data_IF_113951988211
#
_entry.id   IF_113951988211
#
_cell.length_a   1.000
_cell.length_b   1.000
_cell.length_c   1.000
_cell.angle_alpha   90.00
_cell.angle_beta   90.00
_cell.angle_gamma   90.00
#
_symmetry.space_group_name_H-M   'P 1'
#
loop_
_entity.id
_entity.type
_entity.pdbx_description
1 polymer ?
#
# COMPACT_ATOMS: atom_id res chain seq x y z
N UNK A 1 -29.21 8.49 0.23
CA UNK A 1 -28.23 7.53 -0.17
C UNK A 1 -27.32 6.93 0.91
N UNK A 2 -26.98 6.02 0.85
CA UNK A 2 -26.41 5.38 0.97
C UNK A 2 -24.34 6.00 2.04
N UNK A 3 -24.72 6.17 2.97
CA UNK A 3 -23.22 6.88 3.46
C UNK A 3 -22.09 6.16 3.49
N UNK A 4 -22.51 4.47 3.35
CA UNK A 4 -21.74 3.72 3.21
C UNK A 4 -20.68 3.72 2.37
N UNK A 5 -21.89 3.39 0.94
CA UNK A 5 -21.27 3.25 -0.27
C UNK A 5 -21.78 4.44 -1.43
N UNK A 6 -20.25 4.74 -2.12
CA UNK A 6 -20.23 6.20 -2.50
C UNK A 6 -20.90 5.81 -3.87
N UNK A 7 -21.26 4.61 -4.47
CA UNK A 7 -22.16 4.07 -5.65
C UNK A 7 -23.56 3.53 -5.52
N UNK A 8 -23.91 3.11 -6.72
CA UNK A 8 -25.32 2.24 -6.53
C UNK A 8 -24.62 1.25 -7.53
N UNK A 9 -23.79 1.01 -8.49
CA UNK A 9 -23.47 0.03 -8.73
C UNK A 9 -22.20 -0.24 -8.56
N UNK A 10 -22.30 -1.56 -8.16
CA UNK A 10 -20.42 -2.21 -7.69
C UNK A 10 -19.64 -3.02 -9.02
N UNK A 11 -19.03 -3.15 -8.76
CA UNK A 11 -17.61 -3.64 -9.99
C UNK A 11 -17.91 -4.94 -10.07
N UNK A 12 -18.90 -5.84 -9.87
CA UNK A 12 -19.04 -7.27 -9.90
C UNK A 12 -19.99 -7.35 -11.21
N UNK A 13 -19.85 -8.99 -11.38
CA UNK A 13 -20.61 -9.56 -12.54
C UNK A 13 -21.84 -9.45 -12.04
N UNK A 14 -22.84 -9.39 -13.27
CA UNK A 14 -24.57 -9.14 -13.01
C UNK A 14 -24.75 -10.69 -12.73
N UNK A 15 -25.60 -10.22 -11.63
CA UNK A 15 -26.15 -11.61 -10.49
C UNK A 15 -25.42 -12.13 -10.13
N UNK A 16 -24.31 -11.30 -9.14
CA UNK A 16 -23.26 -12.11 -8.18
C UNK A 16 -23.66 -11.29 -6.94
N UNK A 17 -23.25 -12.79 -6.24
CA UNK A 17 -23.97 -12.44 -4.79
C UNK A 17 -23.15 -11.38 -4.14
N UNK A 18 -22.21 -11.29 -4.12
CA UNK A 18 -21.11 -9.90 -3.68
C UNK A 18 -22.04 -9.01 -3.64
N UNK A 19 -22.44 -8.45 -4.31
CA UNK A 19 -23.03 -7.35 -4.78
C UNK A 19 -24.31 -7.17 -3.61
N UNK A 20 -25.05 -8.02 -3.58
CA UNK A 20 -26.03 -8.11 -1.95
C UNK A 20 -25.38 -7.99 -0.75
N UNK A 21 -24.47 -9.06 -0.63
CA UNK A 21 -23.29 -8.87 0.46
C UNK A 21 -22.99 -8.03 1.11
N UNK A 22 -22.66 -6.58 -0.10
CA UNK A 22 -21.70 -5.62 0.29
C UNK A 22 -23.43 -4.75 0.85
N UNK A 23 -24.49 -4.81 -0.14
CA UNK A 23 -25.38 -3.60 0.18
C UNK A 23 -26.02 -4.02 1.58
N UNK A 24 -26.10 -4.84 1.78
CA UNK A 24 -26.70 -5.43 3.44
C UNK A 24 -25.49 -5.20 4.46
N UNK A 25 -24.30 -5.50 4.39
CA UNK A 25 -23.47 -4.74 5.41
C UNK A 25 -23.72 -3.40 5.35
N UNK A 26 -23.61 -2.46 3.97
CA UNK A 26 -23.98 -0.75 4.24
C UNK A 26 -25.32 -0.47 5.22
N UNK A 27 -25.95 -1.49 4.35
CA UNK A 27 -27.72 -1.16 5.19
C UNK A 27 -27.51 -1.56 7.11
N UNK A 28 -26.83 -2.57 7.29
CA UNK A 28 -26.77 -3.03 8.67
C UNK A 28 -25.95 -1.94 9.30
N UNK A 29 -24.47 -1.49 8.96
CA UNK A 29 -23.87 -0.58 9.20
C UNK A 29 -25.08 0.85 9.49
N UNK A 30 -25.63 1.20 8.17
CA UNK A 30 -26.58 2.41 8.50
C UNK A 30 -27.73 2.05 9.56
N UNK A 31 -28.07 0.95 10.12
CA UNK A 31 -29.03 0.44 11.01
C UNK A 31 -28.98 0.69 12.40
N UNK A 32 -27.25 0.12 12.80
CA UNK A 32 -26.46 0.73 13.51
C UNK A 32 -26.29 2.61 13.99
N UNK A 33 -26.91 3.47 13.16
CA UNK A 33 -26.50 4.83 13.22
C UNK A 33 -24.87 5.18 13.06
N UNK A 34 -24.05 3.66 12.35
CA UNK A 34 -22.72 4.39 12.21
C UNK A 34 -22.70 4.95 11.12
N UNK A 35 -21.70 6.28 11.46
CA UNK A 35 -21.00 7.04 9.78
C UNK A 35 -19.57 6.36 9.20
N UNK A 36 -19.46 6.17 8.25
CA UNK A 36 -18.45 6.39 7.07
C UNK A 36 -17.13 6.06 7.89
N UNK A 37 -16.94 7.21 8.72
CA UNK A 37 -15.67 7.46 9.31
C UNK A 37 -15.71 6.80 10.45
N UNK A 38 -16.97 5.76 11.38
CA UNK A 38 -16.42 4.60 12.45
C UNK A 38 -16.79 3.48 11.64
N UNK A 39 -16.17 2.79 10.96
CA UNK A 39 -15.67 1.75 10.22
C UNK A 39 -15.02 1.77 9.60
N UNK A 40 -13.92 0.71 9.49
CA UNK A 40 -12.37 -0.20 8.58
C UNK A 40 -13.28 -0.90 8.54
N UNK A 41 -12.62 -1.65 6.75
CA UNK A 41 -13.24 -2.46 6.37
C UNK A 41 -11.85 -2.98 5.71
N UNK A 42 -11.61 -3.87 5.84
CA UNK A 42 -10.26 -4.95 5.72
C UNK A 42 -10.94 -5.81 4.58
N UNK A 43 -10.28 -5.68 3.27
CA UNK A 43 -10.48 -6.36 2.08
C UNK A 43 -9.42 -7.52 2.12
N UNK A 44 -9.77 -8.74 1.65
CA UNK A 44 -8.78 -9.95 1.31
C UNK A 44 -8.45 -9.92 -0.19
N UNK A 45 -7.70 -10.16 -1.19
CA UNK A 45 -6.88 -10.59 -2.73
C UNK A 45 -8.40 -11.57 -3.16
N UNK A 46 -9.53 -11.11 -3.67
CA UNK A 46 -10.52 -12.02 -4.67
C UNK A 46 -11.67 -10.90 -5.16
N UNK A 47 -12.47 -11.26 -6.13
CA UNK A 47 -13.68 -10.48 -6.41
C UNK A 47 -14.27 -9.61 -5.36
N UNK A 48 -14.77 -9.79 -4.33
CA UNK A 48 -15.17 -9.45 -3.39
C UNK A 48 -14.17 -8.02 -2.94
N UNK A 49 -12.83 -7.80 -3.07
CA UNK A 49 -12.00 -6.64 -2.51
C UNK A 49 -11.91 -5.63 -3.60
N UNK A 50 -12.50 -5.74 -5.18
CA UNK A 50 -12.94 -4.67 -5.93
C UNK A 50 -13.82 -3.78 -5.24
N UNK A 51 -14.19 -3.82 -4.49
CA UNK A 51 -15.27 -2.86 -3.41
C UNK A 51 -14.30 -2.27 -2.82
N UNK A 52 -12.99 -2.11 -2.92
CA UNK A 52 -12.96 -0.92 -2.11
C UNK A 52 -13.16 0.34 -2.36
N UNK A 53 -12.64 0.75 -3.64
CA UNK A 53 -12.67 1.68 -4.34
C UNK A 53 -14.47 2.52 -3.88
N UNK A 54 -15.34 1.82 -3.71
CA UNK A 54 -16.78 2.09 -3.75
C UNK A 54 -17.13 2.16 -2.25
N UNK A 55 -16.18 2.22 -1.48
CA UNK A 55 -16.39 1.92 0.24
C UNK A 55 -15.94 3.90 0.44
N UNK A 56 -16.94 4.54 1.37
CA UNK A 56 -16.82 5.74 1.69
C UNK A 56 -16.16 5.73 3.29
N UNK A 57 -15.76 4.44 3.41
CA UNK A 57 -15.17 3.82 4.84
C UNK A 57 -13.55 4.07 4.83
N UNK A 58 -13.37 4.05 5.47
CA UNK A 58 -11.33 3.60 6.12
C UNK A 58 -11.50 2.43 5.14
N UNK A 59 -10.27 1.87 4.24
CA UNK A 59 -10.24 0.46 3.83
C UNK A 59 -8.74 0.31 3.70
N UNK A 60 -8.46 -0.68 3.95
CA UNK A 60 -7.24 -1.36 3.80
C UNK A 60 -7.56 -2.88 3.16
N UNK A 61 -6.63 -2.55 1.58
CA UNK A 61 -7.08 -4.14 0.54
C UNK A 61 -5.18 -4.71 1.37
N UNK A 62 -5.72 -5.92 2.07
CA UNK A 62 -4.74 -6.84 2.17
C UNK A 62 -3.77 -7.40 1.13
N UNK A 63 -3.43 -8.83 1.82
CA UNK A 63 -2.56 -9.79 1.02
C UNK A 63 -3.40 -10.67 0.79
N UNK A 64 -3.45 -11.66 0.08
CA UNK A 64 -4.57 -13.34 0.19
C UNK A 64 -4.36 -13.97 1.35
N UNK A 65 -5.41 -13.86 2.25
CA UNK A 65 -5.33 -14.78 3.18
C UNK A 65 -4.90 -14.20 4.38
N UNK A 66 -4.88 -12.84 4.81
CA UNK A 66 -3.90 -11.97 5.01
C UNK A 66 -4.79 -11.11 6.03
N UNK A 67 -6.60 -10.41 5.11
CA UNK A 67 -7.54 -9.52 5.84
C UNK A 67 -7.38 -9.42 7.26
N UNK A 68 -7.75 -11.04 7.36
CA UNK A 68 -7.49 -11.12 9.08
C UNK A 68 -6.94 -10.84 9.62
N UNK A 69 -5.61 -11.36 9.64
CA UNK A 69 -4.55 -10.66 10.78
C UNK A 69 -4.58 -9.40 10.27
N UNK A 70 -4.24 -8.65 9.17
CA UNK A 70 -4.39 -6.92 9.26
C UNK A 70 -5.78 -6.28 10.34
N UNK A 71 -6.72 -7.15 9.59
CA UNK A 71 -8.34 -6.92 10.82
C UNK A 71 -7.39 -6.66 12.11
N UNK A 72 -7.20 -8.29 12.58
CA UNK A 72 -6.51 -7.91 13.88
C UNK A 72 -5.55 -7.27 14.85
N UNK A 73 -4.75 -6.82 13.35
CA UNK A 73 -3.80 -5.68 13.98
C UNK A 73 -4.57 -4.19 14.31
N UNK A 74 -5.22 -4.07 13.16
CA UNK A 74 -6.04 -2.82 13.35
C UNK A 74 -7.11 -2.89 14.46
N UNK A 75 -7.54 -3.90 14.80
CA UNK A 75 -8.58 -3.77 15.97
C UNK A 75 -7.77 -3.65 17.29
N UNK A 76 -6.66 -4.19 17.50
CA UNK A 76 -5.93 -3.62 18.58
C UNK A 76 -5.31 -2.81 18.90
N UNK A 77 -5.09 -1.64 17.84
CA UNK A 77 -4.51 -0.88 17.76
C UNK A 77 -5.40 0.36 17.65
N UNK A 78 -6.69 0.60 17.48
CA UNK A 78 -7.80 1.51 17.81
C UNK A 78 -9.01 0.89 18.42
N UNK A 79 -8.57 -0.20 19.14
CA UNK A 79 -10.17 -1.13 20.30
C UNK A 79 -10.60 0.93 20.78
N UNK A 80 -9.57 1.61 21.55
CA UNK A 80 -10.11 2.41 22.32
C UNK A 80 -10.61 3.45 21.93
N UNK A 81 -11.05 3.84 20.50
CA UNK A 81 -11.32 4.49 19.67
C UNK A 81 -12.49 4.20 19.06
N UNK A 82 -13.01 2.76 19.33
CA UNK A 82 -14.57 2.82 18.78
C UNK A 82 -14.64 2.43 17.74
N UNK A 83 -13.93 2.38 16.73
CA UNK A 83 -13.83 1.79 15.36
C UNK A 83 -14.17 0.30 15.09
N UNK A 84 -15.55 0.26 14.24
CA UNK A 84 -16.11 -0.84 13.73
C UNK A 84 -14.94 -1.49 12.65
N UNK A 85 -14.52 -2.86 13.12
CA UNK A 85 -13.85 -3.20 12.10
C UNK A 85 -14.49 -4.63 11.69
N UNK A 86 -14.29 -4.79 10.14
CA UNK A 86 -15.14 -5.45 9.61
C UNK A 86 -14.32 -5.82 8.01
N UNK A 87 -13.66 -7.57 8.30
CA UNK A 87 -12.84 -8.04 7.49
C UNK A 87 -13.77 -8.71 6.15
N UNK A 88 -13.66 -8.26 4.76
CA UNK A 88 -14.71 -9.09 3.75
C UNK A 88 -12.84 -9.90 3.09
N UNK A 89 -13.70 -11.53 3.06
CA UNK A 89 -12.32 -12.46 2.76
C UNK A 89 -13.61 -13.27 2.27
N UNK A 90 -12.89 -14.02 0.69
CA UNK A 90 -13.79 -14.77 0.04
C UNK A 90 -13.77 -16.38 0.15
N UNK A 91 -14.31 -17.22 -0.07
CA UNK A 91 -14.04 -18.75 0.56
C UNK A 91 -12.41 -19.77 0.49
N UNK A 92 -11.79 -18.91 -0.79
CA UNK A 92 -10.29 -19.17 -0.91
C UNK A 92 -9.53 -18.22 -0.42
N UNK A 93 -9.76 -16.75 0.26
CA UNK A 93 -8.95 -16.19 1.09
C UNK A 93 -8.99 -16.96 2.43
N UNK A 94 -10.02 -17.73 3.03
CA UNK A 94 -10.04 -18.12 4.11
C UNK A 94 -9.58 -19.44 3.93
N UNK A 95 -9.53 -20.02 3.04
CA UNK A 95 -8.67 -21.55 2.91
C UNK A 95 -7.59 -21.25 3.29
N UNK A 96 -6.26 -20.48 2.66
CA UNK A 96 -4.97 -20.11 2.88
C UNK A 96 -4.84 -18.94 4.08
N UNK A 97 -6.47 -18.89 4.59
CA UNK A 97 -6.08 -17.69 5.68
C UNK A 97 -6.56 -17.98 6.74
N UNK A 98 -7.28 -19.33 6.85
CA UNK A 98 -7.30 -20.49 7.83
C UNK A 98 -6.59 -20.02 9.02
N UNK A 99 -5.95 -20.40 9.45
CA UNK A 99 -5.38 -19.91 10.47
C UNK A 99 -5.00 -18.68 11.01
N UNK A 100 -5.38 -17.43 10.68
CA UNK A 100 -5.37 -16.06 10.76
C UNK A 100 -7.00 -15.67 11.39
N UNK A 101 -7.90 -17.06 10.76
CA UNK A 101 -9.17 -16.88 11.37
C UNK A 101 -9.32 -16.96 12.92
N UNK A 102 -8.82 -18.77 12.67
CA UNK A 102 -8.62 -19.59 14.03
C UNK A 102 -8.38 -18.49 15.04
N UNK A 103 -7.08 -17.95 15.48
CA UNK A 103 -6.13 -17.59 16.29
C UNK A 103 -7.30 -16.30 16.71
N UNK A 104 -7.40 -15.15 15.66
CA UNK A 104 -8.35 -14.15 15.98
C UNK A 104 -9.75 -14.75 16.86
N UNK A 105 -10.03 -15.73 16.70
CA UNK A 105 -11.52 -15.94 17.19
C UNK A 105 -10.44 -16.52 18.56
N UNK A 106 -9.60 -17.39 18.42
CA UNK A 106 -8.96 -17.92 20.14
C UNK A 106 -9.17 -16.70 21.10
N UNK A 107 -8.08 -15.78 20.17
CA UNK A 107 -7.84 -14.40 21.01
C UNK A 107 -9.15 -14.06 21.40
N UNK A 108 -10.39 -13.78 20.44
CA UNK A 108 -11.36 -13.08 21.05
C UNK A 108 -11.51 -11.88 20.55
N UNK A 109 -10.43 -11.19 19.43
CA UNK A 109 -10.40 -10.05 19.03
C UNK A 109 -11.86 -9.13 18.38
N UNK A 110 -11.89 -7.84 19.08
CA UNK A 110 -13.42 -6.97 18.71
C UNK A 110 -13.22 -6.85 17.44
N UNK A 111 -13.64 -7.81 16.29
CA UNK A 111 -13.75 -7.33 14.89
C UNK A 111 -14.88 -8.57 14.47
N UNK A 112 -15.29 -8.21 12.82
CA UNK A 112 -16.41 -8.87 12.16
C UNK A 112 -16.03 -9.66 10.75
N UNK A 113 -15.49 -10.90 10.56
CA UNK A 113 -15.25 -11.71 9.52
C UNK A 113 -16.25 -11.67 8.65
N UNK A 114 -16.94 -11.18 7.43
CA UNK A 114 -17.69 -11.56 6.67
C UNK A 114 -16.97 -12.28 5.00
N UNK A 115 -17.55 -13.42 5.19
CA UNK A 115 -17.34 -14.86 4.58
C UNK A 115 -18.09 -14.83 3.18
N UNK A 116 -17.69 -13.84 2.20
CA UNK A 116 -18.53 -13.64 0.80
C UNK A 116 -17.42 -15.89 0.10
N UNK A 117 -18.63 -16.78 0.68
CA UNK A 117 -18.26 -17.77 0.20
C UNK A 117 -19.28 -17.94 -1.22
N UNK A 118 -18.64 -18.16 -2.18
CA UNK A 118 -19.28 -18.57 -3.76
C UNK A 118 -18.72 -19.38 -4.20
N UNK A 119 -17.75 -20.68 -3.15
CA UNK A 119 -17.84 -21.98 -3.82
C UNK A 119 -16.74 -22.27 -4.78
N UNK A 120 -15.92 -21.51 -4.80
CA UNK A 120 -14.63 -21.34 -5.55
C UNK A 120 -13.73 -19.89 -5.76
N UNK A 121 -12.51 -20.20 -6.34
CA UNK A 121 -12.11 -18.74 -6.54
C UNK A 121 -12.33 -17.38 -8.17
N UNK A 122 -13.18 -17.48 -7.88
CA UNK A 122 -13.60 -16.63 -9.23
C UNK A 122 -12.48 -15.93 -9.60
N UNK A 123 -11.81 -14.82 -9.19
CA UNK A 123 -11.08 -14.13 -9.54
C UNK A 123 -10.02 -14.97 -10.62
N UNK A 124 -9.74 -16.11 -10.08
CA UNK A 124 -8.54 -16.64 -10.67
C UNK A 124 -9.37 -17.70 -11.83
N UNK A 125 -10.14 -17.34 -12.05
CA UNK A 125 -10.64 -18.95 -13.16
C UNK A 125 -11.71 -20.07 -12.91
N UNK A 126 -11.80 -19.78 -11.70
CA UNK A 126 -12.99 -20.65 -10.90
C UNK A 126 -12.61 -22.32 -10.46
N UNK A 127 -11.67 -21.90 -10.07
CA UNK A 127 -10.82 -23.12 -9.42
C UNK A 127 -11.56 -23.61 -8.40
N UNK A 128 -10.98 -24.60 -7.29
CA UNK A 128 -11.76 -25.52 -6.20
C UNK A 128 -11.44 -24.60 -4.83
N UNK A 129 -11.72 -24.48 -4.11
CA UNK A 129 -11.60 -23.65 -2.77
C UNK A 129 -11.85 -24.78 -1.74
N UNK A 130 -10.91 -24.46 -0.36
CA UNK A 130 -11.52 -25.48 0.29
C UNK A 130 -12.80 -25.78 1.44
N UNK A 131 -13.30 -24.38 0.66
CA UNK A 131 -15.01 -24.08 1.17
C UNK A 131 -15.98 -25.01 -0.38
N UNK A 132 -15.57 -25.67 -0.87
CA UNK A 132 -15.78 -26.26 -2.26
C UNK A 132 -17.05 -26.83 -1.46
N UNK A 133 -18.23 -27.56 -1.59
CA UNK A 133 -18.95 -28.53 -1.29
C UNK A 133 -18.60 -29.74 -1.91
N UNK A 134 -18.69 -31.07 -1.56
CA UNK A 134 -18.33 -32.51 -2.25
C UNK A 134 -19.60 -32.45 -3.41
N UNK A 135 -18.92 -32.88 -4.33
CA UNK A 135 -19.54 -33.36 -5.66
C UNK A 135 -19.54 -31.68 -6.87
N UNK A 136 -19.31 -30.35 -5.64
CA UNK A 136 -19.52 -29.24 -7.05
C UNK A 136 -18.66 -29.20 -7.70
N UNK A 137 -18.71 -28.99 -8.68
CA UNK A 137 -18.35 -28.67 -9.81
C UNK A 137 -17.15 -27.68 -10.29
N UNK A 138 -16.06 -27.24 -10.61
CA UNK A 138 -15.47 -26.53 -10.52
C UNK A 138 -14.23 -26.81 -12.18
N UNK A 139 -13.37 -25.64 -12.01
CA UNK A 139 -12.83 -25.77 -13.31
C UNK A 139 -11.52 -26.33 -13.09
N UNK A 140 -11.15 -26.96 -11.96
CA UNK A 140 -9.84 -27.43 -11.59
C UNK A 140 -10.83 -29.57 -11.34
N UNK A 141 -12.27 -29.38 -11.40
CA UNK A 141 -12.41 -30.31 -10.10
C UNK A 141 -14.06 -30.53 -11.15
N UNK A 142 -14.04 -31.18 -12.42
CA UNK A 142 -14.91 -31.16 -13.70
C UNK A 142 -15.50 -32.44 -13.15
N UNK A 143 -15.26 -33.29 -12.67
CA UNK A 143 -16.14 -34.42 -12.00
C UNK A 143 -16.83 -34.09 -10.71
N UNK A 144 -16.27 -33.03 -10.00
CA UNK A 144 -16.96 -32.50 -8.40
C UNK A 144 -15.65 -32.54 -7.30
N UNK A 145 -15.43 -32.07 -6.65
CA UNK A 145 -14.95 -31.93 -5.53
C UNK A 145 -15.43 -33.24 -4.72
N UNK A 146 -14.11 -33.63 -4.60
CA UNK A 146 -13.85 -35.24 -3.75
C UNK A 146 -13.83 -34.89 -2.64
N UNK A 147 -13.60 -33.93 -1.96
CA UNK A 147 -13.81 -33.86 -0.49
C UNK A 147 -14.82 -32.76 0.12
N UNK A 148 -15.37 -33.10 1.73
CA UNK A 148 -15.95 -32.30 2.02
C UNK A 148 -14.91 -31.05 2.64
N UNK A 149 -15.52 -29.51 1.99
CA UNK A 149 -14.75 -28.57 2.58
C UNK A 149 -15.12 -28.28 3.88
N UNK A 150 -14.23 -27.70 4.32
CA UNK A 150 -14.64 -27.14 5.54
C UNK A 150 -15.57 -26.32 6.18
N UNK A 151 -16.07 -26.63 7.45
CA UNK A 151 -17.27 -26.13 8.05
C UNK A 151 -16.53 -24.83 8.85
N UNK A 152 -16.69 -23.48 8.46
CA UNK A 152 -15.98 -22.44 9.04
C UNK A 152 -16.63 -22.15 9.90
N UNK A 153 -17.84 -21.65 10.23
CA UNK A 153 -18.75 -21.24 11.54
C UNK A 153 -17.98 -22.74 12.47
N UNK A 154 -18.47 -24.07 12.16
CA UNK A 154 -17.72 -24.72 13.57
C UNK A 154 -16.46 -24.90 14.16
N UNK A 155 -15.69 -24.44 12.75
CA UNK A 155 -14.37 -23.91 13.22
C UNK A 155 -14.36 -22.50 14.17
N UNK A 156 -14.66 -21.93 13.65
CA UNK A 156 -14.44 -20.77 14.42
C UNK A 156 -15.30 -20.25 16.03
N UNK A 157 -16.59 -21.07 15.50
CA UNK A 157 -16.98 -21.51 17.13
C UNK A 157 -16.26 -22.23 17.87
N UNK A 158 -16.21 -23.60 17.68
CA UNK A 158 -15.23 -24.32 18.40
C UNK A 158 -13.34 -23.85 18.94
N UNK A 159 -12.95 -22.88 17.83
CA UNK A 159 -11.90 -22.12 18.22
C UNK A 159 -12.21 -20.58 19.66
N UNK A 160 -13.48 -20.75 19.55
CA UNK A 160 -13.57 -19.70 20.25
C UNK A 160 -14.48 -18.24 19.99
N UNK A 161 -14.86 -17.97 18.95
CA UNK A 161 -15.26 -16.92 18.76
C UNK A 161 -16.76 -16.93 19.51
N UNK A 162 -16.95 -15.00 19.81
CA UNK A 162 -17.90 -14.91 20.37
C UNK A 162 -19.37 -14.89 19.65
N UNK A 163 -19.55 -15.15 18.17
CA UNK A 163 -20.41 -15.20 17.17
C UNK A 163 -20.05 -15.76 16.19
N UNK A 164 -20.84 -17.20 15.38
CA UNK A 164 -20.49 -17.73 14.44
C UNK A 164 -21.97 -18.13 13.73
N UNK A 165 -21.90 -17.43 12.60
CA UNK A 165 -23.52 -17.36 11.83
C UNK A 165 -23.37 -18.06 10.15
N UNK A 166 -24.17 -18.66 9.77
CA UNK A 166 -24.15 -18.85 8.40
C UNK A 166 -25.51 -18.74 8.00
N UNK A 167 -25.41 -18.09 6.57
CA UNK A 167 -27.05 -17.78 5.65
C UNK A 167 -26.75 -17.95 4.09
N UNK A 168 -27.94 -18.31 3.65
CA UNK A 168 -27.81 -17.96 2.36
C UNK A 168 -27.71 -16.61 1.85
N UNK A 169 -27.04 -16.46 0.58
CA UNK A 169 -26.93 -14.60 0.39
C UNK A 169 -28.04 -14.61 -0.76
N UNK A 170 -29.74 -14.64 -0.45
CA UNK A 170 -30.40 -14.39 -0.93
C UNK A 170 -31.58 -13.41 0.28
N UNK A 171 -31.80 -12.22 -0.89
CA UNK A 171 -32.89 -11.51 0.22
C UNK A 171 -32.36 -10.64 0.97
N UNK A 172 -32.99 -10.13 2.60
CA UNK A 172 -32.41 -8.93 3.29
C UNK A 172 -31.67 -9.85 4.35
N UNK A 173 -30.37 -9.62 4.29
CA UNK A 173 -29.39 -10.22 5.24
C UNK A 173 -28.67 -9.23 6.16
N UNK A 174 -29.13 -8.58 5.83
CA UNK A 174 -28.50 -6.84 7.31
C UNK A 174 -28.90 -7.22 8.52
N UNK A 175 -29.86 -8.10 9.07
CA UNK A 175 -30.38 -8.40 10.50
C UNK A 175 -29.29 -9.12 11.27
N UNK A 176 -28.88 -9.96 10.15
CA UNK A 176 -27.84 -11.18 11.03
C UNK A 176 -26.23 -10.71 11.14
N UNK A 177 -25.98 -9.13 10.00
CA UNK A 177 -24.94 -8.28 9.57
C UNK A 177 -24.58 -7.89 11.09
N UNK A 178 -26.13 -7.45 11.23
CA UNK A 178 -25.97 -6.21 12.37
C UNK A 178 -25.74 -7.38 13.26
N UNK A 179 -26.40 -8.20 13.69
CA UNK A 179 -26.22 -8.99 15.03
C UNK A 179 -24.59 -9.50 15.50
N UNK A 180 -23.96 -9.60 14.48
CA UNK A 180 -22.60 -9.77 14.30
C UNK A 180 -21.66 -9.07 14.48
N UNK A 181 -22.11 -7.62 14.20
CA UNK A 181 -21.11 -6.38 14.40
C UNK A 181 -21.65 -5.76 15.59
N UNK A 182 -22.99 -5.92 16.27
CA UNK A 182 -22.88 -5.59 18.03
C UNK A 182 -22.05 -6.81 18.61
N UNK A 183 -22.17 -7.87 18.68
CA UNK A 183 -21.72 -8.75 19.18
C UNK A 183 -20.16 -8.08 19.06
N UNK A 184 -19.68 -7.81 20.91
CA UNK A 184 -18.48 -7.61 21.35
C UNK A 184 -17.35 -8.96 20.96
N UNK A 185 -16.57 -8.70 21.05
CA UNK A 185 -15.44 -9.95 20.58
C UNK A 185 -15.30 -10.21 19.09
N UNK A 186 -14.80 -11.36 19.08
CA UNK A 186 -14.89 -12.48 16.95
C UNK A 186 -15.85 -12.55 16.60
N UNK A 187 -16.27 -12.19 15.56
CA UNK A 187 -17.64 -12.71 14.63
C UNK A 187 -17.27 -13.19 13.68
N UNK A 188 -17.82 -14.15 13.00
CA UNK A 188 -17.83 -15.11 11.70
C UNK A 188 -19.08 -15.38 11.30
N UNK A 189 -19.26 -14.48 9.93
CA UNK A 189 -20.39 -14.73 9.56
C UNK A 189 -19.99 -15.22 7.94
N UNK A 190 -20.27 -16.56 7.87
CA UNK A 190 -20.41 -16.79 6.24
C UNK A 190 -21.73 -16.44 5.31
N UNK A 191 -21.44 -16.23 4.36
CA UNK A 191 -23.00 -16.00 3.18
C UNK A 191 -22.34 -16.87 2.45
N UNK A 192 -23.17 -18.05 2.31
CA UNK A 192 -23.09 -18.89 0.92
C UNK A 192 -24.28 -18.31 -0.15
N UNK A 193 -23.11 -18.18 -1.51
CA UNK A 193 -23.78 -17.63 -2.85
C UNK A 193 -23.05 -19.12 -3.96
N UNK A 194 -23.63 -18.32 -5.16
CA UNK A 194 -23.03 -18.97 -6.06
C UNK A 194 -22.22 -18.33 -7.31
N UNK A 195 -20.99 -18.41 -7.62
CA UNK A 195 -20.72 -18.03 -8.56
C UNK A 195 -21.13 -17.89 -10.27
N UNK A 196 -22.02 -16.50 -10.53
CA UNK A 196 -22.80 -16.74 -11.79
C UNK A 196 -21.65 -17.02 -12.81
N UNK A 197 -20.47 -16.95 -12.92
CA UNK A 197 -19.76 -16.81 -14.25
C UNK A 197 -19.07 -18.17 -14.12
N UNK A 198 -18.57 -19.20 -12.84
CA UNK A 198 -18.62 -20.49 -13.29
C UNK A 198 -19.38 -21.49 -12.47
N UNK A 199 -19.58 -20.92 -11.26
CA UNK A 199 -20.60 -21.85 -10.27
C UNK A 199 -21.67 -22.41 -11.11
N UNK A 200 -22.32 -21.56 -11.58
CA UNK A 200 -23.74 -21.54 -12.12
C UNK A 200 -23.67 -22.25 -13.83
N UNK A 201 -22.44 -21.63 -14.22
CA UNK A 201 -22.60 -22.88 -15.63
C UNK A 201 -21.96 -24.19 -15.52
N UNK A 202 -21.37 -24.02 -14.53
CA UNK A 202 -20.55 -25.78 -14.59
C UNK A 202 -21.10 -26.66 -13.84
N UNK A 203 -22.78 -26.35 -12.82
CA UNK A 203 -23.84 -26.94 -12.30
C UNK A 203 -25.16 -26.50 -12.53
N UNK A 204 -25.00 -26.65 -13.65
CA UNK A 204 -26.76 -26.47 -13.92
C UNK A 204 -27.78 -26.65 -13.54
N UNK A 205 -28.12 -25.81 -12.78
CA UNK A 205 -30.40 -26.78 -12.33
C UNK A 205 -29.57 -26.50 -11.06
N UNK A 206 -28.37 -26.54 -10.61
CA UNK A 206 -28.05 -27.15 -8.78
C UNK A 206 -28.69 -25.28 -8.32
N UNK A 207 -29.78 -25.41 -6.96
CA UNK A 207 -30.10 -23.69 -6.68
C UNK A 207 -29.64 -24.48 -5.75
N UNK A 208 -29.01 -22.94 -5.01
CA UNK A 208 -28.11 -22.01 -3.71
C UNK A 208 -28.89 -23.38 -2.58
N UNK A 209 -30.10 -23.27 -2.02
CA UNK A 209 -30.67 -24.14 -1.02
C UNK A 209 -30.42 -25.58 -0.96
N UNK A 210 -30.44 -26.35 -2.22
CA UNK A 210 -30.40 -27.69 -2.50
C UNK A 210 -28.66 -28.05 -2.07
N UNK A 211 -27.94 -27.07 -2.80
CA UNK A 211 -26.63 -27.24 -2.52
C UNK A 211 -26.38 -26.89 -1.16
N UNK A 212 -26.44 -26.12 -0.09
CA UNK A 212 -26.78 -26.11 1.05
C UNK A 212 -26.96 -27.28 1.85
N UNK A 213 -28.18 -27.78 2.03
CA UNK A 213 -28.48 -29.23 2.37
C UNK A 213 -27.92 -30.14 2.13
N UNK A 214 -27.32 -30.51 0.68
CA UNK A 214 -26.84 -31.64 0.22
C UNK A 214 -24.77 -31.32 0.87
N UNK A 215 -24.74 -30.36 1.23
CA UNK A 215 -23.01 -30.14 2.00
C UNK A 215 -23.33 -30.49 3.46
N UNK A 216 -24.85 -30.69 4.56
CA UNK A 216 -24.59 -30.31 5.81
C UNK A 216 -24.46 -28.88 5.71
N UNK A 217 -24.43 -27.70 5.19
CA UNK A 217 -24.08 -26.44 5.65
C UNK A 217 -25.14 -25.49 5.56
N UNK A 218 -25.81 -25.80 6.60
CA UNK A 218 -27.71 -25.48 7.01
C UNK A 218 -27.32 -23.84 6.95
N UNK A 219 -28.17 -22.96 7.41
CA UNK A 219 -28.26 -21.73 7.74
C UNK A 219 -28.20 -21.99 9.41
N UNK A 220 -27.70 -21.40 10.02
CA UNK A 220 -27.31 -21.00 11.44
C UNK A 220 -26.61 -20.48 12.38
N UNK A 221 -27.05 -20.01 13.76
CA UNK A 221 -26.12 -19.33 14.48
C UNK A 221 -25.90 -19.96 15.77
N UNK A 222 -24.65 -19.89 15.96
CA UNK A 222 -23.86 -20.04 17.21
C UNK A 222 -23.07 -19.22 18.17
N UNK A 223 -23.35 -19.07 19.09
CA UNK A 223 -22.66 -18.32 20.04
C UNK A 223 -21.98 -18.55 21.24
N UNK A 224 -21.09 -18.11 22.06
CA UNK A 224 -20.28 -18.25 23.42
C UNK A 224 -20.09 -17.07 23.74
N UNK A 225 -20.34 -17.28 25.43
CA UNK A 225 -20.43 -15.88 26.21
C UNK A 225 -18.45 -15.91 26.41
N UNK A 226 -18.04 -15.18 25.90
CA UNK A 226 -16.71 -14.73 26.26
C UNK A 226 -16.41 -13.21 25.87
N UNK A 227 -15.76 -12.35 27.14
CA UNK A 227 -15.46 -11.06 26.96
C UNK A 227 -14.01 -10.64 25.34
N UNK A 228 -14.33 -9.59 24.98
CA UNK A 228 -13.68 -9.62 23.95
C UNK A 228 -12.01 -9.47 24.43
N UNK A 229 -11.16 -9.50 23.56
CA UNK A 229 -9.64 -9.67 24.34
C UNK A 229 -9.24 -8.31 23.96
N UNK A 230 -9.04 -7.53 25.49
CA UNK A 230 -8.52 -6.08 25.32
C UNK A 230 -6.55 -6.40 25.47
N UNK A 231 -5.77 -5.76 24.71
CA UNK A 231 -4.85 -5.21 25.38
C UNK A 231 -4.56 -4.25 26.20
N UNK A 232 -4.09 -4.97 27.22
CA UNK A 232 -3.40 -3.92 28.49
C UNK A 232 -2.50 -2.65 27.80
N UNK A 233 -2.69 -1.48 27.30
CA UNK A 233 -1.94 -0.72 26.60
C UNK A 233 -0.75 -0.47 27.34
N UNK A 234 -0.01 -1.56 26.75
CA UNK A 234 1.58 -0.75 27.68
C UNK A 234 1.86 1.07 26.94
N UNK A 235 2.91 1.29 28.26
CA UNK A 235 3.14 3.08 27.92
C UNK A 235 3.20 3.26 26.58
N UNK A 236 2.60 3.97 26.31
CA UNK A 236 1.87 4.75 25.11
C UNK A 236 3.64 5.26 24.53
N UNK A 237 3.94 4.90 23.18
CA UNK A 237 4.86 5.21 23.05
C UNK A 237 5.18 6.75 22.23
N UNK A 238 5.90 7.12 22.32
CA UNK A 238 5.83 8.76 22.00
C UNK A 238 5.80 8.84 19.86
N UNK A 239 4.92 9.39 19.31
CA UNK A 239 4.68 9.74 18.05
C UNK A 239 5.81 9.06 16.98
N UNK A 240 6.26 8.15 16.32
CA UNK A 240 7.20 8.19 15.61
C UNK A 240 7.62 9.55 14.80
N UNK A 241 6.52 10.33 14.36
CA UNK A 241 6.53 11.25 14.14
C UNK A 241 6.93 12.64 14.61
N UNK A 242 7.11 12.33 15.85
CA UNK A 242 7.83 13.73 16.63
C UNK A 242 9.14 13.50 16.89
N UNK A 243 9.68 12.47 16.44
CA UNK A 243 11.36 12.22 16.51
C UNK A 243 11.68 13.09 15.11
N UNK A 244 10.66 12.70 13.69
CA UNK A 244 10.99 13.41 12.53
C UNK A 244 11.29 14.90 12.44
N UNK A 245 12.72 15.06 11.90
CA UNK A 245 12.82 16.56 11.89
C UNK A 245 11.72 17.41 10.94
N UNK A 246 11.19 18.27 10.88
CA UNK A 246 10.21 18.91 10.25
C UNK A 246 10.76 19.90 9.59
N UNK A 247 11.21 20.48 8.32
CA UNK A 247 11.31 21.51 7.29
C UNK A 247 10.23 22.63 7.55
N UNK A 248 10.48 23.28 8.12
CA UNK A 248 9.37 24.62 7.97
C UNK A 248 9.79 25.23 6.39
N UNK A 249 8.37 25.29 5.61
CA UNK A 249 8.75 25.38 4.50
C UNK A 249 8.73 26.96 4.14
N UNK A 250 9.75 27.57 3.55
CA UNK A 250 10.04 29.02 2.83
C UNK A 250 8.59 29.63 2.46
N UNK A 251 8.56 31.06 2.73
CA UNK A 251 7.25 31.73 2.28
C UNK A 251 7.36 32.48 0.98
N UNK A 252 8.78 32.13 0.19
CA UNK A 252 9.47 32.88 -1.01
C UNK A 252 9.67 32.23 -2.02
N UNK A 253 8.36 31.04 -3.01
CA UNK A 253 8.99 30.69 -3.76
C UNK A 253 9.28 31.14 -5.15
N UNK A 254 10.51 30.69 -5.81
CA UNK A 254 11.21 31.80 -6.68
C UNK A 254 10.06 31.28 -8.11
N UNK A 255 9.91 32.41 -8.84
CA UNK A 255 8.85 32.12 -10.12
C UNK A 255 9.84 31.21 -11.50
N UNK A 256 8.70 30.47 -11.81
CA UNK A 256 9.34 29.56 -12.72
C UNK A 256 8.90 28.54 -13.59
N UNK A 257 9.07 27.51 -13.93
CA UNK A 257 8.65 26.51 -14.41
C UNK A 257 9.09 24.86 -13.51
N UNK A 258 8.50 23.72 -12.95
CA UNK A 258 9.25 22.99 -12.65
C UNK A 258 9.96 22.35 -13.53
N UNK A 259 11.48 22.06 -12.78
CA UNK A 259 12.15 21.11 -13.56
C UNK A 259 12.39 19.71 -12.78
N UNK A 260 12.61 18.88 -13.38
CA UNK A 260 13.02 17.15 -13.42
C UNK A 260 14.90 16.78 -12.83
N UNK A 261 14.51 16.88 -12.21
CA UNK A 261 16.31 16.04 -11.75
C UNK A 261 16.26 14.75 -11.66
N UNK A 262 17.51 13.64 -12.50
CA UNK A 262 17.33 12.52 -11.81
C UNK A 262 19.18 12.50 -11.37
N UNK A 263 19.28 11.48 -10.04
CA UNK A 263 20.50 11.58 -9.50
C UNK A 263 20.61 10.39 -9.46
N UNK A 264 21.74 9.47 -10.21
CA UNK A 264 21.93 8.56 -9.86
C UNK A 264 23.67 7.52 -9.81
N UNK A 265 23.53 6.91 -9.16
CA UNK A 265 25.00 5.95 -8.87
C UNK A 265 24.94 4.55 -8.25
N UNK A 266 26.09 4.31 -7.62
CA UNK A 266 25.55 3.04 -7.19
C UNK A 266 24.94 2.98 -5.60
N UNK A 267 24.73 1.45 -5.32
CA UNK A 267 24.10 1.36 -3.74
C UNK A 267 25.78 1.88 -3.11
N UNK A 268 25.23 2.66 -2.09
CA UNK A 268 26.00 3.21 -1.34
C UNK A 268 26.79 4.38 -1.47
N UNK A 269 26.63 5.05 -2.49
CA UNK A 269 27.18 6.25 -3.15
C UNK A 269 26.41 7.39 -2.60
N UNK A 270 25.04 7.54 -1.89
CA UNK A 270 24.27 8.22 -0.53
C UNK A 270 23.26 9.26 -1.65
N UNK A 271 23.21 8.44 -2.84
CA UNK A 271 21.79 8.81 -3.42
C UNK A 271 20.81 9.39 -3.39
N UNK A 272 20.35 8.32 -2.14
CA UNK A 272 18.78 8.77 -1.52
C UNK A 272 18.63 9.84 -0.85
N UNK A 273 20.12 9.85 -0.05
CA UNK A 273 20.21 10.76 1.19
C UNK A 273 20.77 12.23 0.44
N UNK A 274 21.61 12.70 -0.83
CA UNK A 274 21.85 13.55 -1.69
C UNK A 274 20.20 13.93 -2.10
N UNK A 275 19.80 13.62 -2.57
CA UNK A 275 18.43 13.56 -2.80
C UNK A 275 17.16 13.74 -1.83
N UNK A 276 17.51 13.27 -0.39
CA UNK A 276 16.22 14.35 0.55
C UNK A 276 16.95 15.68 0.91
N UNK A 277 18.73 15.41 0.83
CA UNK A 277 19.26 16.99 0.80
C UNK A 277 18.69 17.94 -0.17
N UNK A 278 18.31 17.75 -1.45
CA UNK A 278 18.40 19.15 -2.36
C UNK A 278 16.51 18.92 -2.27
N UNK A 279 16.05 17.86 -1.73
CA UNK A 279 14.29 17.92 -1.91
C UNK A 279 14.25 19.03 -0.57
N UNK A 280 14.95 18.84 0.32
CA UNK A 280 14.83 19.87 1.58
C UNK A 280 15.20 21.30 1.80
N UNK A 281 16.41 21.20 0.53
CA UNK A 281 16.71 22.85 0.31
C UNK A 281 15.69 22.91 -0.64
N UNK A 282 14.92 22.59 -1.27
CA UNK A 282 14.11 22.98 -2.05
C UNK A 282 12.47 23.88 -1.46
N UNK A 283 12.73 22.70 -0.46
CA UNK A 283 11.35 22.80 0.43
C UNK A 283 11.64 24.15 1.64
N UNK A 284 12.41 24.20 1.52
CA UNK A 284 12.97 25.63 2.83
C UNK A 284 13.36 26.90 1.93
N UNK A 285 12.91 26.85 1.07
CA UNK A 285 12.91 27.48 -0.15
C UNK A 285 11.50 27.88 -0.50
N UNK A 286 10.99 26.96 -0.16
CA UNK A 286 8.85 26.68 -0.45
C UNK A 286 8.65 26.28 -1.72
N UNK A 287 9.55 25.37 -2.61
CA UNK A 287 9.08 24.49 -3.64
C UNK A 287 7.93 23.75 -2.84
N UNK A 288 7.17 23.13 -3.64
CA UNK A 288 7.09 21.47 -4.09
C UNK A 288 7.67 20.74 -4.18
N UNK A 289 7.91 19.22 -3.79
CA UNK A 289 8.63 18.63 -4.51
C UNK A 289 8.57 17.29 -4.37
N UNK A 290 8.74 16.60 -4.97
CA UNK A 290 8.28 14.98 -4.99
C UNK A 290 9.68 14.25 -4.71
N UNK A 291 9.81 13.24 -4.02
CA UNK A 291 10.90 12.31 -4.14
C UNK A 291 10.64 10.93 -4.71
N UNK A 292 11.11 10.32 -5.51
CA UNK A 292 11.04 8.84 -5.89
C UNK A 292 12.15 8.15 -6.23
N UNK A 293 12.16 7.07 -5.24
CA UNK A 293 13.79 6.45 -4.84
C UNK A 293 13.11 4.98 -5.98
N UNK A 294 14.83 4.79 -6.51
CA UNK A 294 14.33 3.06 -7.41
C UNK A 294 15.81 2.99 -7.03
N UNK A 295 15.60 1.62 -6.60
CA UNK A 295 16.98 0.50 -6.30
C UNK A 295 16.47 -1.09 -6.19
N UNK A 296 17.32 -1.79 -6.71
CA UNK A 296 17.13 -3.48 -6.55
C UNK A 296 16.72 -3.88 -5.02
N UNK A 297 15.95 -4.64 -4.55
CA UNK A 297 15.69 -5.26 -3.22
C UNK A 297 17.05 -5.81 -2.59
N UNK A 298 18.38 -5.95 -3.44
CA UNK A 298 19.39 -6.37 -3.05
C UNK A 298 20.59 -5.14 -2.07
N UNK A 299 20.84 -5.62 -0.98
CA UNK A 299 21.14 -4.39 0.09
C UNK A 299 23.00 -4.73 -0.60
N UNK A 300 23.25 -2.78 -0.50
CA UNK A 300 24.44 -2.45 -1.16
C UNK A 300 25.24 -2.87 -2.55
N UNK A 301 24.59 -3.38 -3.48
CA UNK A 301 24.96 -3.52 -4.80
C UNK A 301 23.99 -3.24 -5.68
N UNK A 302 24.27 -3.30 -7.06
CA UNK A 302 23.48 -2.09 -7.95
C UNK A 302 23.20 -0.99 -8.07
N UNK A 303 22.53 -0.58 -8.86
CA UNK A 303 22.02 1.25 -9.16
C UNK A 303 20.82 1.23 -7.61
N UNK A 304 21.30 3.20 -7.65
CA UNK A 304 20.97 3.44 -6.80
C UNK A 304 20.15 4.81 -7.77
N UNK A 305 18.34 5.27 -7.45
CA UNK A 305 18.69 6.22 -8.69
C UNK A 305 17.31 6.95 -7.68
N UNK A 306 17.13 8.31 -7.56
CA UNK A 306 16.71 9.47 -7.22
C UNK A 306 15.58 10.20 -8.38
N UNK A 307 14.86 10.15 -8.50
CA UNK A 307 13.49 11.11 -9.32
C UNK A 307 12.88 12.42 -8.64
N UNK A 308 13.86 13.48 -8.99
CA UNK A 308 12.85 14.73 -8.07
C UNK A 308 12.11 15.67 -9.17
N UNK A 309 10.88 16.44 -8.92
CA UNK A 309 9.97 17.47 -9.72
C UNK A 309 10.86 18.47 -8.59
N UNK A 310 10.97 19.53 -8.90
CA UNK A 310 11.07 20.40 -8.40
C UNK A 310 9.93 21.58 -8.99
N UNK A 311 8.90 22.35 -8.37
CA UNK A 311 8.10 22.85 -8.14
C UNK A 311 7.49 24.23 -7.65
N UNK A 312 7.20 25.33 -8.45
CA UNK A 312 6.63 26.34 -7.52
C UNK A 312 5.02 25.99 -7.31
N UNK A 313 4.55 25.40 -8.10
CA UNK A 313 3.24 24.71 -7.82
C UNK A 313 2.79 23.43 -7.56
N UNK A 314 2.18 23.06 -6.84
CA UNK A 314 1.77 21.90 -5.80
C UNK A 314 1.50 20.49 -7.29
N UNK A 315 2.86 19.35 -7.47
CA UNK A 315 3.12 18.58 -7.69
C UNK A 315 2.11 17.70 -8.26
N UNK A 316 1.32 17.58 -9.12
CA UNK A 316 0.31 16.58 -9.36
C UNK A 316 0.64 14.85 -9.90
N UNK A 317 1.63 15.01 -10.44
CA UNK A 317 2.58 13.60 -11.16
C UNK A 317 3.89 13.80 -11.56
N UNK A 318 4.05 13.03 -11.05
CA UNK A 318 5.54 12.19 -10.28
C UNK A 318 6.29 11.67 -11.03
N UNK A 319 5.90 11.32 -12.14
CA UNK A 319 6.58 10.87 -13.62
C UNK A 319 7.69 11.74 -14.20
N UNK A 320 8.64 11.10 -14.29
CA UNK A 320 9.63 11.34 -15.46
C UNK A 320 10.89 10.74 -16.63
N UNK A 321 9.93 11.13 -17.81
CA UNK A 321 10.18 10.45 -19.09
C UNK A 321 11.26 10.84 -19.39
N UNK A 322 11.32 12.11 -19.76
CA UNK A 322 12.74 12.75 -20.23
C UNK A 322 13.07 14.27 -19.20
N UNK A 323 14.11 14.00 -18.58
CA UNK A 323 14.74 14.78 -17.58
C UNK A 323 15.25 16.49 -17.92
N UNK A 324 15.24 17.31 -17.46
CA UNK A 324 15.66 18.09 -17.94
C UNK A 324 17.18 18.39 -16.83
N UNK A 325 17.61 17.43 -15.84
CA UNK A 325 18.82 17.63 -15.47
C UNK A 325 18.96 16.04 -14.65
N UNK A 326 20.24 15.23 -15.10
CA UNK A 326 20.62 14.31 -14.89
C UNK A 326 21.84 14.46 -14.10
N UNK A 327 22.07 13.89 -13.18
CA UNK A 327 23.69 13.38 -12.37
C UNK A 327 24.11 11.89 -12.24
N UNK A 328 25.12 11.54 -12.74
CA UNK A 328 25.83 10.55 -13.08
C UNK A 328 26.72 10.16 -12.32
N UNK A 329 27.15 9.50 -11.34
CA UNK A 329 28.77 8.95 -10.71
C UNK A 329 29.42 7.71 -10.81
N UNK A 330 28.52 7.03 -11.30
CA UNK A 330 28.80 5.46 -11.30
C UNK A 330 28.38 4.97 -12.69
N UNK A 331 28.76 3.69 -13.09
CA UNK A 331 28.70 2.62 -14.29
C UNK A 331 27.14 1.98 -14.18
N UNK A 332 27.21 1.26 -12.60
CA UNK A 332 25.54 1.24 -12.29
C UNK A 332 24.69 2.25 -12.37
N UNK A 333 25.01 3.28 -12.13
CA UNK A 333 24.07 4.48 -12.34
C UNK A 333 23.96 5.06 -13.65
N UNK A 334 24.83 5.35 -14.81
CA UNK A 334 24.62 4.99 -15.89
C UNK A 334 23.99 4.21 -16.51
N UNK A 335 24.44 2.79 -16.63
CA UNK A 335 23.75 1.93 -17.32
C UNK A 335 21.98 1.82 -17.00
N UNK A 336 21.39 2.12 -15.60
CA UNK A 336 20.08 2.18 -14.66
C UNK A 336 19.76 3.60 -16.13
N UNK A 337 20.47 4.57 -16.44
CA UNK A 337 19.68 6.03 -16.55
C UNK A 337 20.06 6.18 -18.02
N UNK A 338 20.66 5.34 -18.70
CA UNK A 338 21.18 5.41 -20.01
C UNK A 338 20.30 6.09 -21.22
N UNK A 339 19.18 4.95 -21.28
CA UNK A 339 17.50 5.49 -22.11
C UNK A 339 17.49 6.86 -21.79
N UNK A 340 17.35 7.42 -20.58
CA UNK A 340 16.97 8.66 -20.58
C UNK A 340 17.92 9.86 -20.77
N UNK A 341 18.99 9.43 -20.79
CA UNK A 341 20.20 10.69 -21.18
C UNK A 341 20.05 10.52 -22.32
N UNK A 342 20.10 9.61 -23.19
CA UNK A 342 19.92 9.26 -24.59
C UNK A 342 18.54 9.88 -25.25
N UNK A 343 17.83 9.85 -24.27
CA UNK A 343 16.58 10.94 -24.70
C UNK A 343 16.45 12.13 -24.59
N UNK A 344 17.44 12.72 -24.34
CA UNK A 344 17.84 14.23 -23.56
C UNK A 344 17.94 14.68 -24.82
N UNK A 345 17.11 15.82 -25.14
CA UNK A 345 17.25 16.94 -26.30
C UNK A 345 17.78 18.59 -25.71
N UNK A 346 17.73 18.56 -24.85
CA UNK A 346 18.25 19.79 -23.77
C UNK A 346 18.47 19.56 -22.48
N UNK A 347 18.84 20.46 -21.56
CA UNK A 347 18.93 20.50 -20.58
C UNK A 347 20.41 20.11 -20.19
N UNK A 348 21.12 19.69 -19.13
CA UNK A 348 22.36 19.31 -18.27
C UNK A 348 22.44 18.58 -17.99
N UNK A 349 23.67 17.45 -18.49
CA UNK A 349 23.95 16.25 -17.84
C UNK A 349 25.17 16.40 -16.78
N UNK A 350 25.36 16.17 -15.84
CA UNK A 350 26.53 16.03 -14.80
C UNK A 350 26.79 14.85 -15.06
N UNK A 351 28.40 14.35 -15.74
CA UNK A 351 28.89 13.04 -15.22
C UNK A 351 30.14 12.73 -14.97
N UNK A 352 30.77 11.89 -14.14
CA UNK A 352 31.69 11.79 -13.42
C UNK A 352 32.82 11.30 -14.35
N UNK A 353 33.97 11.57 -14.69
CA UNK A 353 34.74 12.08 -15.91
C UNK A 353 35.25 10.71 -16.03
N UNK A 354 35.24 9.67 -15.19
CA UNK A 354 36.00 8.28 -15.71
C UNK A 354 35.02 7.27 -16.34
N UNK A 355 33.93 7.72 -16.62
CA UNK A 355 32.63 7.01 -17.29
C UNK A 355 32.08 7.91 -18.91
N UNK A 356 31.99 6.67 -19.66
CA UNK A 356 31.72 7.10 -21.34
C UNK A 356 30.64 7.44 -21.50
N UNK A 357 30.63 8.61 -21.69
CA UNK A 357 29.21 9.50 -21.78
C UNK A 357 28.81 9.16 -23.02
N UNK A 358 27.04 8.57 -22.95
CA UNK A 358 26.05 8.38 -23.54
C UNK A 358 26.16 9.49 -25.21
N UNK A 359 25.45 9.26 -26.29
CA UNK A 359 25.00 10.22 -27.23
C UNK A 359 23.49 11.26 -26.19
N UNK A 360 23.97 12.39 -26.20
CA UNK A 360 23.00 12.92 -25.58
C UNK A 360 22.60 14.47 -26.50
N UNK A 361 21.41 15.25 -26.51
CA UNK A 361 21.11 16.70 -26.70
C UNK A 361 21.40 17.32 -25.36
N UNK A 362 21.54 16.92 -24.68
CA UNK A 362 22.12 17.27 -23.00
C UNK A 362 23.90 18.58 -23.21
N UNK A 363 23.63 19.35 -22.36
CA UNK A 363 24.91 20.03 -21.95
C UNK A 363 25.69 19.27 -21.11
N UNK A 364 26.55 18.36 -21.69
CA UNK A 364 27.55 17.98 -21.02
C UNK A 364 29.07 17.99 -19.90
N UNK A 365 28.49 18.14 -18.72
CA UNK A 365 29.39 18.80 -17.84
C UNK A 365 30.08 17.52 -17.13
N UNK A 366 31.32 17.07 -17.04
CA UNK A 366 32.06 16.09 -17.27
C UNK A 366 33.35 16.52 -16.18
N UNK A 367 33.35 16.04 -14.53
CA UNK A 367 34.04 16.62 -13.79
C UNK A 367 34.64 14.92 -13.08
N UNK A 368 35.59 14.87 -12.21
CA UNK A 368 36.06 13.63 -10.76
C UNK A 368 35.08 13.98 -10.14
N UNK A 369 34.02 13.59 -10.29
CA UNK A 369 32.80 13.79 -8.85
C UNK A 369 33.74 12.89 -7.94
N UNK A 370 34.17 11.60 -8.26
CA UNK A 370 35.13 10.81 -7.33
C UNK A 370 36.34 10.80 -6.66
N UNK A 371 36.77 12.18 -6.88
CA UNK A 371 37.71 12.52 -6.03
C UNK A 371 37.66 12.75 -4.42
N UNK A 372 36.58 13.03 -4.03
CA UNK A 372 36.29 13.06 -2.91
C UNK A 372 35.56 11.57 -2.24
N UNK A 373 36.09 11.05 -2.98
CA UNK A 373 35.36 9.71 -2.34
C UNK A 373 34.06 8.82 -3.22
N UNK A 374 34.09 8.08 -3.74
CA UNK A 374 32.40 6.93 -3.98
C UNK A 374 31.28 7.56 -3.22
N UNK A 375 31.32 7.64 -1.94
CA UNK A 375 30.47 8.09 -0.87
C UNK A 375 30.37 9.24 -1.44
N UNK A 376 30.87 10.08 -1.72
CA UNK A 376 30.59 11.40 -1.98
C UNK A 376 30.11 11.98 -2.81
N UNK A 377 30.12 11.06 -4.18
CA UNK A 377 30.48 11.71 -5.77
C UNK A 377 28.94 12.55 -5.87
N UNK A 378 27.96 11.81 -5.05
CA UNK A 378 26.33 12.45 -6.01
C UNK A 378 26.19 13.49 -5.06
N UNK A 379 26.95 13.69 -3.67
CA UNK A 379 26.18 15.19 -3.08
C UNK A 379 27.49 16.11 -3.96
N UNK A 380 28.53 16.14 -4.32
CA UNK A 380 29.38 17.04 -4.82
C UNK A 380 29.05 17.36 -6.15
N UNK A 381 28.47 16.37 -6.92
CA UNK A 381 27.84 16.70 -8.04
C UNK A 381 26.41 17.41 -8.34
N UNK A 382 25.95 17.25 -7.03
CA UNK A 382 24.93 18.00 -6.56
C UNK A 382 25.34 19.57 -6.76
N UNK A 383 26.49 19.52 -5.70
CA UNK A 383 27.16 20.84 -5.76
C UNK A 383 27.28 21.87 -6.88
N UNK A 384 28.00 21.15 -8.08
CA UNK A 384 28.19 21.82 -8.98
C UNK A 384 27.18 21.98 -10.00
N UNK A 385 25.93 20.84 -10.14
CA UNK A 385 24.99 20.85 -10.72
C UNK A 385 23.77 22.19 -10.42
N UNK A 386 24.09 22.46 -9.01
CA UNK A 386 23.43 23.80 -8.32
C UNK A 386 24.17 25.04 -8.51
N UNK A 387 25.21 25.25 -8.96
CA UNK A 387 26.34 26.30 -8.92
C UNK A 387 25.98 26.57 -10.37
N UNK A 388 25.81 25.41 -11.99
CA UNK A 388 26.00 26.02 -12.81
C UNK A 388 24.43 26.11 -13.57
N UNK A 389 23.42 25.94 -13.10
CA UNK A 389 22.27 25.88 -13.11
C UNK A 389 21.10 27.10 -12.25
N UNK A 390 21.48 27.57 -11.43
CA UNK A 390 21.22 27.94 -10.06
C UNK A 390 19.91 27.66 -10.10
N UNK A 391 19.28 26.58 -10.35
CA UNK A 391 17.99 26.08 -9.68
C UNK A 391 18.14 25.82 -7.82
N UNK A 392 18.49 25.92 -7.69
CA UNK A 392 18.48 25.94 -5.88
C UNK A 392 20.39 26.80 -5.79
N UNK A 393 20.24 27.26 -4.36
CA UNK A 393 21.87 28.32 -3.93
C UNK A 393 22.13 26.86 -3.73
N UNK A 394 23.60 26.85 -3.95
CA UNK A 394 24.67 26.05 -2.97
C UNK A 394 24.85 25.77 -1.78
N UNK A 395 24.88 27.24 -1.08
CA UNK A 395 25.00 27.52 -0.03
C UNK A 395 23.65 27.08 1.23
N UNK A 396 22.36 26.90 0.30
CA UNK A 396 21.05 26.51 1.03
C UNK A 396 21.20 24.90 0.88
N UNK A 397 21.88 24.27 0.10
CA UNK A 397 22.49 22.41 -0.26
C UNK A 397 23.19 22.59 0.95
N UNK A 398 24.31 23.55 1.05
CA UNK A 398 25.09 22.95 2.29
C UNK A 398 24.76 22.86 4.05
N UNK A 399 23.52 24.13 4.05
CA UNK A 399 22.85 24.10 5.86
C UNK A 399 22.32 23.11 5.98
N UNK A 400 21.64 22.95 4.72
CA UNK A 400 20.89 21.29 5.16
C UNK A 400 21.34 20.16 4.98
N UNK A 401 22.39 20.25 4.50
CA UNK A 401 23.38 18.86 4.19
C UNK A 401 24.43 18.67 6.14
N UNK A 402 25.00 19.65 6.27
CA UNK A 402 25.62 19.73 7.79
C UNK A 402 24.12 19.42 8.86
N UNK A 403 22.98 20.05 8.77
CA UNK A 403 21.61 19.77 9.42
C UNK A 403 21.16 18.42 9.28
N UNK A 404 21.98 17.45 8.08
CA UNK A 404 21.11 16.11 7.56
C UNK A 404 21.70 15.31 8.75
N UNK A 405 22.71 15.67 9.69
CA UNK A 405 22.99 14.73 10.73
C UNK A 405 24.03 13.83 9.35
N UNK A 406 24.58 14.17 8.88
CA UNK A 406 26.20 13.50 8.04
C UNK A 406 26.92 13.40 8.89
N UNK A 407 27.82 12.48 8.91
CA UNK A 407 29.39 12.18 9.52
C UNK A 407 30.19 13.20 9.68
N UNK A 408 30.72 13.89 10.27
CA UNK A 408 31.54 14.75 10.23
C UNK A 408 32.66 14.76 9.59
N UNK A 409 32.98 13.50 8.53
CA UNK A 409 33.89 13.08 7.97
C UNK A 409 33.45 13.76 6.60
N UNK A 410 32.50 13.62 6.57
CA UNK A 410 31.93 14.13 4.68
C UNK A 410 32.39 15.73 4.65
N UNK A 411 33.32 15.97 4.02
CA UNK A 411 33.78 17.10 3.66
C UNK A 411 33.08 18.52 2.27
N UNK A 412 31.67 18.62 3.39
CA UNK A 412 30.52 19.28 2.74
C UNK A 412 30.95 20.54 2.41
N UNK A 413 31.95 21.33 2.85
CA UNK A 413 32.93 23.07 2.76
C UNK A 413 33.47 22.55 1.24
N UNK A 414 34.26 21.59 1.16
CA UNK A 414 35.15 21.38 0.51
C UNK A 414 34.59 20.90 -1.26
N UNK A 415 33.10 20.24 -0.91
CA UNK A 415 33.05 19.73 -1.69
C UNK A 415 32.04 21.11 -2.97
N UNK A 416 31.53 21.97 -2.08
CA UNK A 416 30.69 23.58 -2.25
C UNK A 416 32.15 24.09 -2.68
N UNK A 417 33.16 24.14 -2.60
CA UNK A 417 34.26 25.70 -2.55
C UNK A 417 34.83 24.86 -3.94
N UNK A 418 35.08 23.30 -4.86
CA UNK A 418 35.37 23.17 -5.53
C UNK A 418 34.64 22.95 -6.65
N UNK A 419 33.21 23.01 -6.22
CA UNK A 419 32.12 23.42 -7.18
C UNK A 419 31.56 24.53 -7.82
N UNK A 420 31.78 25.81 -6.87
CA UNK A 420 31.58 27.12 -7.23
C UNK A 420 32.69 27.92 -7.21
N UNK A 421 34.13 27.39 -7.23
CA UNK A 421 35.18 27.82 -7.32
C UNK A 421 35.70 29.14 -6.21
N UNK A 422 34.78 29.51 -5.47
CA UNK A 422 34.89 30.67 -4.55
C UNK A 422 35.37 29.72 -2.86
N UNK A 423 35.83 30.29 -1.94
CA UNK A 423 35.69 29.86 -0.68
C UNK A 423 34.74 29.58 0.38
N UNK A 424 34.15 28.61 0.91
CA UNK A 424 32.90 28.76 2.16
C UNK A 424 33.06 30.17 2.98
N UNK A 425 32.62 30.83 2.55
CA UNK A 425 32.33 32.18 3.92
C UNK A 425 32.11 31.32 5.13
N UNK A 426 32.52 31.45 6.20
CA UNK A 426 31.56 31.35 7.55
C UNK A 426 31.06 32.69 7.56
N UNK A 427 30.04 32.55 8.08
CA UNK A 427 29.21 32.21 9.51
C UNK A 427 27.97 32.69 10.14
N UNK A 428 27.10 32.96 10.70
CA UNK A 428 26.55 31.29 10.94
C UNK A 428 25.14 32.03 10.97
#
# INVERSE_FOLDING_TARGET
MSTILRRKDLPYCKGCGHDLIAKNTAKALERMGLEALDVTVVTDIGCHGIIDGCLNTHTVHGLHGRSVALGAGIAMGTGEKGNKIIVFIGDGGSTIGLQHILEAARLNLDMTVVVHNNMLYGMTGGQTSGLTPCGFKTTTSSEGNPWSGYDLCALAHTSGAAFSGRVAGVGDISGILQEAFETGGFSLIEVVEICPSYGVRLNPGKKLREIMEDSGRLPGRWVNDRKPFMIEQGKKSEDLLSELKTIAPGNNVPPGNAVSVILSGSAGEGVQLAAGILAAAAVSLGYHVTQKGSYPVTVGVGFSTAELIISPRTVMYHGIDIPDMVVVTSDDGLEHCRRRVEAMKRGSLFIDSSLECPPTGAVVVAQDFRSIGARNAILFALFRMAADTGILQPEVIRSIALESGLPATVPVDKMMELATGRAATGTP
#
